data_IF_659546362808
#
_entry.id   IF_659546362808
#
_cell.length_a   1.000
_cell.length_b   1.000
_cell.length_c   1.000
_cell.angle_alpha   90.00
_cell.angle_beta   90.00
_cell.angle_gamma   90.00
#
_symmetry.space_group_name_H-M   'P 1'
#
loop_
_entity.id
_entity.type
_entity.pdbx_description
1 polymer ?
#
# COMPACT_ATOMS: atom_id res chain seq x y z
N UNK A 1 -42.74 54.74 -9.23
CA UNK A 1 -41.49 53.80 -9.44
C UNK A 1 -41.14 53.77 -10.62
N UNK A 2 -39.59 54.76 -10.39
CA UNK A 2 -38.67 55.24 -11.46
C UNK A 2 -38.36 53.91 -11.95
N UNK A 3 -38.80 53.36 -13.47
CA UNK A 3 -37.74 52.37 -14.25
C UNK A 3 -36.35 52.67 -14.88
N UNK A 4 -36.12 54.34 -14.41
CA UNK A 4 -34.71 54.80 -14.65
C UNK A 4 -33.91 54.23 -13.91
N UNK A 5 -33.81 53.75 -12.86
CA UNK A 5 -32.90 52.75 -12.16
C UNK A 5 -32.46 51.42 -12.48
N UNK A 6 -33.52 51.13 -13.15
CA UNK A 6 -33.08 49.39 -13.92
C UNK A 6 -32.08 49.39 -14.82
N UNK A 7 -32.34 50.75 -15.67
CA UNK A 7 -31.56 51.11 -17.02
C UNK A 7 -29.85 51.52 -16.37
N UNK A 8 -29.72 51.95 -15.28
CA UNK A 8 -28.54 52.41 -15.00
C UNK A 8 -27.36 51.22 -14.49
N UNK A 9 -28.40 50.22 -13.74
CA UNK A 9 -27.92 48.69 -13.36
C UNK A 9 -27.05 48.01 -14.88
N UNK A 10 -28.01 47.89 -15.64
CA UNK A 10 -27.68 47.19 -16.70
C UNK A 10 -26.47 48.09 -17.91
N UNK A 11 -25.80 49.41 -17.52
CA UNK A 11 -24.79 49.65 -18.51
C UNK A 11 -23.33 49.83 -17.34
N UNK A 12 -23.78 49.41 -16.04
CA UNK A 12 -21.76 49.21 -15.98
C UNK A 12 -20.85 48.30 -16.37
N UNK A 13 -20.24 48.57 -17.08
CA UNK A 13 -18.74 47.73 -17.28
C UNK A 13 -18.57 46.29 -16.47
N UNK A 14 -18.96 45.70 -16.72
CA UNK A 14 -18.75 44.16 -15.90
C UNK A 14 -17.23 44.26 -15.14
N UNK A 15 -17.08 44.01 -14.19
CA UNK A 15 -15.44 44.23 -13.59
C UNK A 15 -14.79 43.01 -14.56
N UNK A 16 -13.55 43.90 -14.98
CA UNK A 16 -12.07 42.94 -15.87
C UNK A 16 -12.03 42.21 -14.69
N UNK A 17 -11.91 41.03 -15.58
CA UNK A 17 -11.19 40.03 -14.17
C UNK A 17 -9.89 39.93 -14.15
N UNK A 18 -9.54 40.36 -13.65
CA UNK A 18 -7.99 40.67 -13.21
C UNK A 18 -7.21 39.26 -13.30
N UNK A 19 -6.56 38.98 -14.56
CA UNK A 19 -6.06 37.45 -14.72
C UNK A 19 -4.36 38.08 -13.65
N UNK A 20 -5.01 37.25 -12.55
CA UNK A 20 -3.61 37.58 -11.12
C UNK A 20 -2.79 36.36 -11.86
N UNK A 21 -1.37 36.39 -12.09
CA UNK A 21 -0.74 35.46 -13.12
C UNK A 21 0.10 34.83 -11.79
N UNK A 22 0.10 35.78 -10.78
CA UNK A 22 0.67 35.11 -9.62
C UNK A 22 -0.20 34.92 -8.47
N UNK A 23 -0.33 33.76 -7.35
CA UNK A 23 -1.10 33.36 -6.57
C UNK A 23 0.28 33.33 -5.19
N UNK A 24 -0.31 34.31 -3.94
CA UNK A 24 0.12 34.17 -2.63
C UNK A 24 2.10 34.73 -3.37
N UNK A 25 1.96 35.46 -4.27
CA UNK A 25 3.42 35.96 -4.60
C UNK A 25 4.22 35.04 -5.41
N UNK A 26 3.68 33.94 -5.86
CA UNK A 26 4.25 32.31 -6.55
C UNK A 26 4.13 32.94 -7.50
N UNK A 27 5.01 32.92 -9.18
CA UNK A 27 3.98 32.58 -10.87
C UNK A 27 3.68 31.29 -10.56
N UNK A 28 1.87 30.89 -11.04
CA UNK A 28 1.35 29.62 -10.89
C UNK A 28 1.89 28.55 -11.74
N UNK A 29 3.00 28.74 -12.65
CA UNK A 29 3.64 28.17 -13.68
C UNK A 29 4.62 27.49 -12.77
N UNK A 30 5.49 28.17 -11.22
CA UNK A 30 6.03 27.66 -10.30
C UNK A 30 5.57 26.86 -9.67
N UNK A 31 4.58 27.14 -9.31
CA UNK A 31 3.36 26.30 -8.41
C UNK A 31 3.23 25.34 -8.98
N UNK A 32 2.84 25.31 -10.31
CA UNK A 32 2.59 23.68 -11.01
C UNK A 32 3.69 22.82 -10.84
N UNK A 33 4.93 23.37 -10.86
CA UNK A 33 5.87 22.31 -11.29
C UNK A 33 6.46 22.02 -10.06
N UNK A 34 5.93 22.57 -8.66
CA UNK A 34 6.25 22.21 -7.34
C UNK A 34 5.14 21.10 -7.36
N UNK A 35 4.23 21.42 -7.19
CA UNK A 35 2.80 20.32 -6.96
C UNK A 35 3.65 19.28 -8.02
N UNK A 36 3.58 19.51 -9.43
CA UNK A 36 3.74 18.59 -10.17
C UNK A 36 5.25 17.17 -9.63
N UNK A 37 6.18 18.15 -9.09
CA UNK A 37 7.69 17.36 -8.63
C UNK A 37 6.89 16.40 -7.09
N UNK A 38 5.93 17.19 -6.44
CA UNK A 38 5.88 16.73 -5.09
C UNK A 38 5.06 15.71 -5.23
N UNK A 39 3.85 15.40 -6.57
CA UNK A 39 2.80 14.49 -6.68
C UNK A 39 3.79 13.18 -7.22
N UNK A 40 4.95 13.48 -8.32
CA UNK A 40 5.94 12.36 -8.94
C UNK A 40 6.93 11.74 -7.68
N UNK A 41 7.27 12.34 -7.02
CA UNK A 41 7.69 11.82 -5.90
C UNK A 41 7.08 11.39 -4.81
N UNK A 42 5.83 11.36 -4.33
CA UNK A 42 4.96 10.32 -3.54
C UNK A 42 5.19 8.79 -3.40
N UNK A 43 5.06 8.41 -5.01
CA UNK A 43 5.52 6.88 -4.97
C UNK A 43 6.57 6.30 -3.82
N UNK A 44 7.65 6.94 -4.11
CA UNK A 44 8.74 6.61 -3.06
C UNK A 44 8.75 6.65 -1.44
N UNK A 45 7.85 7.26 -1.22
CA UNK A 45 7.69 7.37 0.70
C UNK A 45 6.70 6.42 0.84
N UNK A 46 6.46 5.28 -0.15
CA UNK A 46 4.96 4.08 -0.16
C UNK A 46 5.71 2.98 0.71
N UNK A 47 5.94 3.16 1.88
CA UNK A 47 6.90 1.64 2.79
C UNK A 47 5.44 0.74 2.51
N UNK A 48 5.30 -0.47 2.23
CA UNK A 48 4.90 -1.80 2.47
C UNK A 48 5.05 -1.42 3.89
N UNK A 49 4.20 -1.44 5.34
CA UNK A 49 4.03 -1.58 6.45
C UNK A 49 4.05 -3.17 6.77
N UNK A 50 5.05 -3.69 6.53
CA UNK A 50 5.43 -4.98 6.95
C UNK A 50 3.72 -5.96 6.56
N UNK A 51 4.16 -7.77 7.24
CA UNK A 51 2.71 -7.92 6.88
C UNK A 51 2.80 -8.72 9.15
N UNK A 52 1.65 -8.46 9.24
CA UNK A 52 0.92 -8.21 10.48
C UNK A 52 -0.52 -9.35 10.82
N UNK A 53 0.28 -10.43 11.49
CA UNK A 53 -0.90 -11.83 11.37
C UNK A 53 -2.05 -11.01 12.58
N UNK A 54 -3.12 -11.58 12.41
CA UNK A 54 -4.06 -11.37 13.58
C UNK A 54 -4.81 -12.67 13.93
N UNK A 55 -4.46 -14.33 13.32
CA UNK A 55 -5.01 -15.09 13.93
C UNK A 55 -4.26 -16.41 14.36
N UNK A 56 -4.63 -16.98 15.80
CA UNK A 56 -3.33 -17.88 15.96
C UNK A 56 -3.20 -18.97 15.67
N UNK A 57 -2.01 -19.64 15.45
CA UNK A 57 -1.65 -20.58 14.52
C UNK A 57 -0.94 -19.98 13.01
N UNK A 58 -0.87 -18.52 12.81
CA UNK A 58 0.23 -18.27 11.83
C UNK A 58 1.30 -17.65 12.78
N UNK A 59 2.64 -17.73 11.86
CA UNK A 59 3.61 -17.05 12.93
C UNK A 59 4.23 -16.15 11.57
N UNK A 60 4.96 -15.36 12.10
CA UNK A 60 5.92 -14.69 10.93
C UNK A 60 7.76 -15.24 11.32
N UNK A 61 8.69 -14.89 10.89
CA UNK A 61 9.94 -15.58 10.71
C UNK A 61 10.41 -14.46 9.55
N UNK A 62 11.52 -14.75 9.60
CA UNK A 62 12.73 -14.77 8.28
C UNK A 62 13.58 -15.41 7.82
N UNK A 63 13.74 -15.29 6.86
CA UNK A 63 14.93 -16.09 6.53
C UNK A 63 16.21 -15.80 6.71
N UNK A 64 17.25 -16.25 6.00
CA UNK A 64 18.86 -15.62 6.46
C UNK A 64 18.86 -14.55 5.87
N UNK A 65 18.49 -13.86 4.69
CA UNK A 65 18.69 -13.08 3.47
C UNK A 65 17.71 -11.82 3.77
N UNK A 66 17.28 -12.06 4.82
CA UNK A 66 15.83 -11.01 5.60
C UNK A 66 14.61 -11.35 4.40
N UNK A 67 14.61 -12.43 4.02
CA UNK A 67 13.14 -12.46 3.23
C UNK A 67 11.86 -12.92 3.97
N UNK A 68 11.12 -12.38 4.13
CA UNK A 68 9.96 -12.55 5.60
C UNK A 68 9.24 -14.19 5.56
N UNK A 69 9.27 -14.94 5.98
CA UNK A 69 8.71 -16.53 6.18
C UNK A 69 7.38 -16.28 7.02
N UNK A 70 6.12 -16.43 6.28
CA UNK A 70 5.07 -16.83 6.87
C UNK A 70 5.08 -18.36 7.13
N UNK A 71 4.96 -18.60 8.49
CA UNK A 71 4.42 -19.82 8.71
C UNK A 71 2.87 -19.94 8.80
N UNK A 72 2.33 -20.98 7.80
CA UNK A 72 0.66 -21.36 8.06
C UNK A 72 0.10 -21.99 9.06
N UNK A 73 -1.00 -21.35 9.14
CA UNK A 73 -1.16 -22.33 9.96
C UNK A 73 -1.91 -24.42 9.95
N UNK A 74 -2.33 -24.80 10.81
CA UNK A 74 -2.32 -26.13 10.30
C UNK A 74 -3.47 -26.17 9.27
N UNK A 75 -3.46 -27.37 8.45
CA UNK A 75 -4.86 -27.53 7.87
C UNK A 75 -5.86 -28.22 8.33
N UNK A 76 -7.25 -27.36 8.03
CA UNK A 76 -7.83 -28.22 8.33
C UNK A 76 -8.38 -29.97 7.86
N UNK A 77 -9.56 -30.50 8.05
CA UNK A 77 -10.00 -31.48 7.70
C UNK A 77 -10.26 -31.50 5.91
N UNK A 78 -10.47 -30.72 5.04
CA UNK A 78 -10.14 -30.27 3.68
C UNK A 78 -9.06 -30.56 2.93
N UNK A 79 -7.73 -30.03 4.03
CA UNK A 79 -6.41 -29.74 3.53
C UNK A 79 -6.49 -28.29 3.24
N UNK A 80 -7.36 -27.25 3.93
CA UNK A 80 -7.57 -25.81 3.62
C UNK A 80 -6.52 -25.18 4.65
N UNK A 81 -5.59 -24.48 4.86
CA UNK A 81 -4.77 -23.61 5.57
C UNK A 81 -5.59 -22.27 5.53
N UNK A 82 -5.78 -21.87 6.70
CA UNK A 82 -7.04 -20.10 6.71
C UNK A 82 -6.10 -19.65 7.61
N UNK A 83 -5.39 -18.46 7.12
CA UNK A 83 -4.68 -17.45 7.89
C UNK A 83 -5.58 -16.09 7.92
N UNK A 84 -5.27 -15.86 8.86
CA UNK A 84 -5.71 -14.06 8.60
C UNK A 84 -4.60 -13.24 9.19
N UNK A 85 -4.52 -12.11 8.77
CA UNK A 85 -3.33 -11.07 8.63
C UNK A 85 -4.58 -9.58 8.63
N UNK A 86 -3.88 -8.94 9.66
CA UNK A 86 -4.28 -7.57 9.86
C UNK A 86 -3.70 -6.55 8.36
N UNK A 87 -2.66 -6.95 7.77
CA UNK A 87 -1.78 -6.36 6.68
C UNK A 87 -0.75 -7.60 6.67
N UNK A 88 -0.71 -7.38 4.81
CA UNK A 88 -0.57 -8.26 4.15
C UNK A 88 0.25 -7.81 2.94
N UNK A 89 1.41 -7.08 3.27
CA UNK A 89 2.64 -6.55 2.32
C UNK A 89 3.56 -7.45 1.39
N UNK A 90 3.88 -7.44 0.37
CA UNK A 90 4.48 -7.88 -0.07
C UNK A 90 5.93 -6.85 -0.53
N UNK A 91 7.32 -6.97 0.03
CA UNK A 91 8.31 -5.65 -0.66
C UNK A 91 8.85 -6.68 -1.59
N UNK A 92 9.35 -5.55 -2.04
CA UNK A 92 10.49 -6.41 -3.87
C UNK A 92 11.43 -7.55 -3.42
N UNK A 93 11.71 -8.24 -2.30
CA UNK A 93 12.12 -9.56 -2.08
C UNK A 93 11.08 -10.51 -2.27
N UNK A 94 10.16 -9.60 -2.31
CA UNK A 94 8.80 -11.25 -1.99
C UNK A 94 8.36 -11.78 -0.32
N UNK A 95 7.56 -13.16 -0.38
CA UNK A 95 7.31 -13.41 1.07
C UNK A 95 7.41 -14.86 0.24
N UNK A 96 7.33 -15.58 1.61
CA UNK A 96 7.53 -17.52 1.47
C UNK A 96 6.40 -17.30 2.30
N UNK A 97 5.59 -18.21 1.79
CA UNK A 97 4.58 -19.22 2.96
C UNK A 97 5.25 -20.37 2.91
N UNK A 98 5.09 -20.78 4.42
CA UNK A 98 6.14 -22.05 4.51
C UNK A 98 5.16 -23.04 5.16
N UNK A 99 5.06 -24.31 3.81
CA UNK A 99 4.17 -25.17 3.63
C UNK A 99 4.62 -26.41 4.10
N UNK A 100 6.10 -26.34 4.07
CA UNK A 100 6.97 -27.44 4.12
C UNK A 100 6.77 -28.28 6.05
N UNK A 101 6.45 -29.29 5.70
CA UNK A 101 6.64 -30.73 6.92
C UNK A 101 7.75 -30.97 7.43
N UNK A 102 8.65 -30.71 6.07
CA UNK A 102 10.37 -30.75 6.18
C UNK A 102 11.11 -30.36 7.59
N UNK A 103 11.75 -30.93 8.35
CA UNK A 103 12.83 -30.14 8.66
C UNK A 103 13.41 -28.82 7.94
N UNK A 104 14.08 -29.53 7.40
CA UNK A 104 15.02 -27.72 6.14
C UNK A 104 14.06 -27.73 4.73
N UNK A 105 13.74 -26.94 4.08
CA UNK A 105 13.15 -26.81 2.81
C UNK A 105 14.12 -25.97 2.04
N UNK A 106 14.31 -26.27 0.89
CA UNK A 106 14.84 -25.37 0.16
C UNK A 106 14.27 -24.17 -0.66
N UNK A 107 14.37 -23.18 -0.43
CA UNK A 107 13.32 -21.82 -0.86
C UNK A 107 13.61 -21.05 -2.05
N UNK A 108 13.06 -20.66 -2.96
CA UNK A 108 13.85 -19.76 -4.05
C UNK A 108 14.06 -18.58 -3.78
N UNK A 109 13.63 -18.00 -2.91
CA UNK A 109 13.69 -16.60 -2.24
C UNK A 109 14.40 -16.61 -1.17
N UNK A 110 14.60 -17.44 -0.04
CA UNK A 110 15.34 -17.14 1.24
C UNK A 110 16.31 -18.52 1.45
N UNK A 111 16.49 -19.65 0.37
CA UNK A 111 17.55 -20.79 0.23
C UNK A 111 16.84 -21.53 1.48
N UNK A 112 17.63 -22.02 2.25
CA UNK A 112 17.56 -23.20 3.37
C UNK A 112 16.45 -22.33 4.22
N UNK A 113 15.46 -22.90 4.63
CA UNK A 113 14.37 -22.59 5.85
C UNK A 113 14.28 -23.85 6.80
N UNK A 114 13.90 -23.44 7.90
CA UNK A 114 13.19 -24.44 8.63
C UNK A 114 11.63 -24.91 8.30
N UNK A 115 11.79 -26.15 8.70
CA UNK A 115 10.17 -26.48 8.54
C UNK A 115 8.96 -26.26 9.21
N UNK A 116 7.69 -25.77 8.67
CA UNK A 116 6.85 -25.18 9.87
C UNK A 116 6.38 -26.06 10.78
N UNK A 117 6.49 -25.83 12.01
CA UNK A 117 5.87 -26.41 12.99
C UNK A 117 4.61 -26.58 12.99
N UNK A 118 4.10 -25.36 12.59
CA UNK A 118 2.35 -25.07 12.96
C UNK A 118 1.83 -26.82 11.93
N UNK A 119 2.35 -27.61 11.41
CA UNK A 119 1.73 -28.56 10.49
C UNK A 119 1.85 -29.68 10.91
N UNK A 120 2.08 -30.15 12.05
CA UNK A 120 2.02 -31.29 12.57
C UNK A 120 2.41 -32.57 11.44
N UNK A 121 3.13 -32.44 10.52
CA UNK A 121 3.73 -33.55 9.37
C UNK A 121 2.68 -33.61 8.26
N UNK A 122 1.87 -32.84 8.10
CA UNK A 122 0.81 -32.61 6.91
C UNK A 122 0.45 -31.27 6.56
N UNK A 123 1.17 -31.51 5.38
CA UNK A 123 1.05 -29.72 4.84
C UNK A 123 -0.44 -29.61 4.32
N UNK A 124 -0.63 -28.31 3.92
CA UNK A 124 -2.10 -28.01 3.12
C UNK A 124 -1.87 -27.88 2.07
N UNK A 125 -3.54 -28.31 1.13
CA UNK A 125 -3.35 -28.57 -0.09
C UNK A 125 -4.92 -28.23 -0.49
N UNK A 126 -5.01 -28.13 -2.36
CA UNK A 126 -5.81 -27.46 -2.62
C UNK A 126 -6.98 -28.46 -2.91
#
# INVERSE_FOLDING_TARGET
MDVRQFAFLAGQPSAALKKREHFLGLPKRGLAFLLANAMFWQPLLAQADGIVVSAPGTSLGQAANGVPIVNIAAPNASGLSHNQFKDYNVGANGVILNNSTQNLQSTQLGGYILGNSNLNGRAATT
#
